data_IF_040175863034
#
_entry.id   IF_040175863034
#
_cell.length_a   1.000
_cell.length_b   1.000
_cell.length_c   1.000
_cell.angle_alpha   90.00
_cell.angle_beta   90.00
_cell.angle_gamma   90.00
#
_symmetry.space_group_name_H-M   'P 1'
#
loop_
_entity.id
_entity.type
_entity.pdbx_description
1 polymer ?
#
# COMPACT_ATOMS: atom_id res chain seq x y z
N UNK A 1 -14.82 12.18 14.25
CA UNK A 1 -13.68 12.17 14.80
C UNK A 1 -12.90 10.82 14.25
N UNK A 2 -12.88 11.24 12.98
CA UNK A 2 -12.45 9.97 12.05
C UNK A 2 -10.49 9.74 11.87
N UNK A 3 -10.51 9.14 13.14
CA UNK A 3 -8.93 8.07 13.71
C UNK A 3 -8.29 7.35 12.88
N UNK A 4 -7.34 7.71 12.50
CA UNK A 4 -6.15 6.47 12.12
C UNK A 4 -5.89 6.69 10.61
N UNK A 5 -5.24 7.18 9.84
CA UNK A 5 -4.67 6.79 8.69
C UNK A 5 -4.93 5.33 7.98
N UNK A 6 -5.87 4.55 8.08
CA UNK A 6 -5.45 3.17 7.42
C UNK A 6 -5.17 3.10 6.94
N UNK A 7 -4.40 1.96 6.01
CA UNK A 7 -3.57 1.41 5.06
C UNK A 7 -2.71 3.01 4.16
N UNK A 8 -1.87 3.47 4.80
CA UNK A 8 -1.21 4.28 4.87
C UNK A 8 -0.43 3.91 3.65
N UNK A 9 0.26 2.76 2.88
CA UNK A 9 0.63 2.64 2.37
C UNK A 9 0.20 2.03 0.45
N UNK A 10 -1.39 1.96 1.01
CA UNK A 10 -2.07 2.00 -0.57
C UNK A 10 -2.27 3.52 -0.60
N UNK A 11 -2.53 4.37 0.25
CA UNK A 11 -2.30 6.16 0.07
C UNK A 11 -0.90 5.91 -0.59
N UNK A 12 0.00 6.21 -0.17
CA UNK A 12 1.48 6.30 -0.89
C UNK A 12 2.06 5.23 -2.11
N UNK A 13 0.90 4.36 -2.16
CA UNK A 13 1.44 3.73 -3.71
C UNK A 13 0.57 3.88 -4.62
N UNK A 14 -0.96 4.62 -4.69
CA UNK A 14 -1.64 5.29 -5.34
C UNK A 14 -0.99 6.38 -5.73
N UNK A 15 -0.41 7.20 -4.65
CA UNK A 15 0.32 8.69 -5.10
C UNK A 15 1.34 8.61 -6.14
N UNK A 16 2.41 7.40 -5.74
CA UNK A 16 3.72 7.00 -6.33
C UNK A 16 3.27 7.09 -8.52
N UNK A 17 1.88 5.99 -8.13
CA UNK A 17 1.59 5.42 -9.68
C UNK A 17 0.90 6.67 -10.62
N UNK A 18 0.42 8.32 -9.76
CA UNK A 18 -0.35 8.62 -10.70
C UNK A 18 -1.64 8.71 -10.80
N UNK A 19 -1.89 7.40 -9.46
CA UNK A 19 -3.90 7.65 -9.72
C UNK A 19 -4.67 8.66 -9.10
N UNK A 20 -6.02 8.23 -9.54
CA UNK A 20 -6.90 9.41 -8.90
C UNK A 20 -7.31 9.27 -7.40
N UNK A 21 -7.25 9.98 -6.69
CA UNK A 21 -7.89 10.14 -5.49
C UNK A 21 -9.05 9.08 -5.31
N UNK A 22 -9.97 9.13 -5.74
CA UNK A 22 -11.28 8.54 -5.89
C UNK A 22 -10.86 7.08 -6.13
N UNK A 23 -9.43 6.66 -6.55
CA UNK A 23 -9.30 5.03 -7.12
C UNK A 23 -8.21 4.93 -5.58
N UNK A 24 -7.92 5.45 -4.88
CA UNK A 24 -7.33 5.40 -4.16
C UNK A 24 -7.91 5.04 -2.34
N UNK A 25 -8.71 5.73 -2.74
CA UNK A 25 -9.88 5.72 -1.56
C UNK A 25 -10.96 4.39 -1.57
N UNK A 26 -11.46 3.86 -2.82
CA UNK A 26 -11.70 3.18 -3.04
C UNK A 26 -11.29 1.42 -2.86
N UNK A 27 -10.12 1.58 -3.08
CA UNK A 27 -9.32 0.61 -2.68
C UNK A 27 -8.83 0.50 -1.04
N UNK A 28 -9.17 1.41 -0.45
CA UNK A 28 -8.89 1.55 1.06
C UNK A 28 -10.29 1.03 1.45
N UNK A 29 -11.08 1.44 0.97
CA UNK A 29 -12.61 0.81 1.77
C UNK A 29 -12.95 -0.53 1.27
N UNK A 30 -12.16 -1.11 -0.02
CA UNK A 30 -11.98 -2.57 -0.27
C UNK A 30 -11.15 -3.35 1.02
N UNK A 31 -9.69 -2.90 0.97
CA UNK A 31 -9.09 -3.42 1.70
C UNK A 31 -9.95 -3.07 3.37
N UNK A 32 -10.70 -2.64 3.84
CA UNK A 32 -11.08 -2.49 5.20
C UNK A 32 -12.42 -3.90 5.02
N UNK A 33 -13.06 -3.99 3.93
CA UNK A 33 -14.03 -4.92 3.84
C UNK A 33 -13.19 -6.56 3.88
N UNK A 34 -11.85 -6.61 3.04
CA UNK A 34 -11.34 -7.75 2.95
C UNK A 34 -10.54 -7.97 3.84
N UNK A 35 -10.37 -7.62 5.22
CA UNK A 35 -9.83 -7.13 5.89
C UNK A 35 -8.34 -7.58 5.70
N UNK A 36 -8.01 -6.84 4.99
CA UNK A 36 -6.13 -6.46 3.81
C UNK A 36 -5.17 -6.15 5.27
N UNK A 37 -4.08 -7.09 5.15
CA UNK A 37 -3.06 -6.54 6.05
C UNK A 37 -2.58 -4.87 5.62
N UNK A 38 -2.45 -4.73 7.27
CA UNK A 38 -1.80 -3.18 7.37
C UNK A 38 -0.58 -2.53 6.55
N UNK A 39 0.29 -3.95 6.02
CA UNK A 39 0.98 -3.37 5.15
C UNK A 39 0.73 -3.33 3.74
N UNK A 40 -0.70 -3.46 2.87
CA UNK A 40 -1.07 -3.86 2.15
C UNK A 40 -0.19 -2.26 1.03
N UNK A 41 -0.22 -2.42 -0.26
CA UNK A 41 -0.16 -1.45 -1.43
C UNK A 41 -1.32 -1.34 -2.91
N UNK A 42 -1.61 -2.35 -2.96
CA UNK A 42 -2.94 -2.54 -4.24
C UNK A 42 -3.47 -3.97 -4.15
N UNK A 43 -4.82 -3.86 -4.80
CA UNK A 43 -5.37 -4.90 -5.28
C UNK A 43 -4.86 -5.96 -6.36
N UNK A 44 -4.42 -7.05 -6.36
CA UNK A 44 -4.50 -7.71 -7.54
C UNK A 44 -5.51 -8.57 -8.18
N UNK A 45 -6.04 -8.25 -9.91
CA UNK A 45 -6.96 -8.79 -10.21
C UNK A 45 -7.78 -10.15 -9.73
N UNK A 46 -6.55 -11.14 -9.05
CA UNK A 46 -7.10 -12.60 -8.26
C UNK A 46 -7.77 -11.71 -7.55
N UNK A 47 -8.19 -10.40 -6.56
CA UNK A 47 -8.28 -9.91 -5.63
C UNK A 47 -7.51 -10.25 -4.40
N UNK A 48 -6.40 -11.06 -4.63
CA UNK A 48 -5.26 -10.74 -3.24
C UNK A 48 -4.17 -9.26 -3.30
N UNK A 49 -3.92 -9.24 -1.95
CA UNK A 49 -3.58 -7.63 -1.63
C UNK A 49 -1.98 -8.01 -2.09
N UNK A 50 -1.13 -7.12 -2.71
CA UNK A 50 -0.01 -6.57 -2.52
C UNK A 50 0.58 -6.34 -1.31
N UNK A 51 1.74 -5.98 -1.27
CA UNK A 51 2.63 -5.51 0.11
C UNK A 51 3.62 -4.49 0.11
N UNK A 52 4.23 -4.03 1.37
CA UNK A 52 5.37 -3.73 1.06
C UNK A 52 6.47 -4.84 0.84
N UNK A 53 6.42 -5.80 1.50
CA UNK A 53 7.13 -7.10 1.78
C UNK A 53 7.48 -7.13 -0.08
N UNK A 54 6.35 -7.17 -1.02
CA UNK A 54 6.57 -7.54 -2.51
C UNK A 54 8.00 -5.97 -2.86
N UNK A 55 7.82 -5.17 -2.23
CA UNK A 55 9.10 -4.05 -2.31
C UNK A 55 10.37 -4.36 -2.57
N UNK A 56 11.14 -5.03 -3.54
CA UNK A 56 12.63 -5.12 -3.21
C UNK A 56 13.30 -3.80 -3.98
N UNK A 57 12.78 -3.01 -4.30
CA UNK A 57 13.66 -1.61 -5.36
C UNK A 57 13.92 -0.53 -3.82
N UNK A 58 15.42 -0.43 -3.77
CA UNK A 58 16.22 0.46 -2.37
C UNK A 58 15.13 2.01 -2.67
N UNK A 59 15.19 2.09 -3.60
CA UNK A 59 14.58 3.45 -3.60
C UNK A 59 13.51 3.98 -3.23
N UNK A 60 12.56 2.68 -3.86
CA UNK A 60 10.78 2.53 -3.54
C UNK A 60 11.05 2.31 -1.84
N UNK A 61 11.32 1.59 -1.17
CA UNK A 61 11.90 1.09 0.47
C UNK A 61 12.31 1.85 0.79
N UNK A 62 13.09 3.04 0.57
CA UNK A 62 13.30 4.26 1.49
C UNK A 62 12.69 5.39 1.28
N UNK A 63 11.57 5.73 -0.20
CA UNK A 63 10.51 6.57 -0.01
C UNK A 63 9.32 6.73 0.59
N UNK A 64 8.90 5.09 1.26
CA UNK A 64 7.99 4.39 1.54
C UNK A 64 8.40 4.60 3.25
N UNK A 65 9.50 4.39 3.54
CA UNK A 65 10.24 4.54 5.07
C UNK A 65 10.25 3.17 5.43
N UNK A 66 10.36 2.35 4.40
CA UNK A 66 10.61 0.53 4.53
C UNK A 66 12.23 0.18 5.03
N UNK A 67 12.52 -0.31 5.97
CA UNK A 67 13.70 -0.92 6.07
C UNK A 67 14.20 -1.58 4.83
N UNK A 68 15.74 -0.79 4.48
CA UNK A 68 16.76 -1.21 3.20
C UNK A 68 16.64 -3.23 3.39
N UNK A 69 16.41 -3.66 2.52
CA UNK A 69 16.52 -5.19 2.01
C UNK A 69 18.52 -5.31 2.03
N UNK A 70 18.99 -4.82 3.01
CA UNK A 70 20.30 -5.55 3.28
C UNK A 70 21.18 -6.95 3.47
N UNK A 71 21.30 -7.62 2.34
CA UNK A 71 21.87 -8.83 2.80
C UNK A 71 21.51 -9.88 3.39
N UNK A 72 20.50 -10.63 2.52
CA UNK A 72 20.49 -12.45 2.96
C UNK A 72 21.95 -12.66 1.87
#
# INVERSE_FOLDING_TARGET
MSGTDDYPYIRLWGQRMGSFQYYIDDQIEQAREDGAPANATHRYLDGTWATTDDITDPAVRKQFGLPDLVGQ
#
